data_IF_343890306170
#
_entry.id   IF_343890306170
#
_cell.length_a   1.000
_cell.length_b   1.000
_cell.length_c   1.000
_cell.angle_alpha   90.00
_cell.angle_beta   90.00
_cell.angle_gamma   90.00
#
_symmetry.space_group_name_H-M   'P 1'
#
loop_
_entity.id
_entity.type
_entity.pdbx_description
1 polymer ?
#
# COMPACT_ATOMS: atom_id res chain seq x y z
N UNK A 1 -20.66 41.89 24.08
CA UNK A 1 -19.53 40.59 24.25
C UNK A 1 -20.12 39.57 24.46
N UNK A 2 -20.86 38.58 23.49
CA UNK A 2 -21.16 37.37 24.08
C UNK A 2 -19.78 36.09 23.19
N UNK A 3 -19.33 35.30 24.02
CA UNK A 3 -18.05 34.43 23.93
C UNK A 3 -18.55 33.18 23.13
N UNK A 4 -17.98 33.09 21.61
CA UNK A 4 -18.25 31.95 21.10
C UNK A 4 -17.29 31.11 21.62
N UNK A 5 -17.97 29.90 22.28
CA UNK A 5 -17.59 28.71 22.75
C UNK A 5 -17.66 27.54 22.00
N UNK A 6 -16.50 28.18 20.91
CA UNK A 6 -15.95 27.06 19.72
C UNK A 6 -15.79 25.55 20.11
N UNK A 7 -17.17 24.92 19.91
CA UNK A 7 -16.84 23.44 20.27
C UNK A 7 -15.32 22.93 19.52
N UNK A 8 -14.11 22.83 20.15
CA UNK A 8 -13.48 21.43 20.06
C UNK A 8 -14.23 20.52 20.11
N UNK A 9 -14.66 19.78 19.18
CA UNK A 9 -14.58 18.60 19.40
C UNK A 9 -13.62 17.78 19.30
N UNK A 10 -13.84 16.35 20.22
CA UNK A 10 -12.73 16.16 20.58
C UNK A 10 -11.79 15.71 19.49
N UNK A 11 -10.34 15.42 19.42
CA UNK A 11 -9.37 15.41 18.31
C UNK A 11 -9.51 13.91 18.20
N UNK A 12 -9.65 13.37 19.00
CA UNK A 12 -10.81 11.65 18.46
C UNK A 12 -11.33 11.77 18.08
N UNK A 13 -12.51 12.40 17.68
CA UNK A 13 -13.56 12.01 17.10
C UNK A 13 -13.47 12.37 15.48
N UNK A 14 -12.79 13.59 15.14
CA UNK A 14 -12.39 14.13 14.19
C UNK A 14 -11.70 12.77 12.83
N UNK A 15 -10.38 12.27 14.22
CA UNK A 15 -10.03 11.27 13.63
C UNK A 15 -10.79 10.07 13.34
N UNK A 16 -11.23 9.69 14.15
CA UNK A 16 -12.44 8.41 13.47
C UNK A 16 -13.30 8.82 12.30
N UNK A 17 -13.75 10.27 12.38
CA UNK A 17 -14.70 10.51 11.46
C UNK A 17 -13.96 10.55 9.89
N UNK A 18 -12.57 10.59 9.97
CA UNK A 18 -11.98 10.83 8.62
C UNK A 18 -12.00 9.73 7.73
N UNK A 19 -12.02 8.38 8.56
CA UNK A 19 -11.92 7.16 7.70
C UNK A 19 -13.58 6.45 7.50
N UNK A 20 -14.57 6.94 7.97
CA UNK A 20 -15.62 7.12 7.57
C UNK A 20 -16.01 7.69 5.92
N UNK A 21 -15.10 8.28 5.37
CA UNK A 21 -15.04 8.45 4.07
C UNK A 21 -14.29 7.79 2.79
N UNK A 22 -13.85 6.94 2.77
CA UNK A 22 -13.70 5.61 2.00
C UNK A 22 -14.82 4.96 1.67
N UNK A 23 -14.91 6.31 0.51
CA UNK A 23 -16.42 5.38 0.09
C UNK A 23 -15.86 4.56 -1.46
N UNK A 24 -16.40 3.75 -1.81
CA UNK A 24 -16.61 2.74 -2.97
C UNK A 24 -16.11 3.56 -4.23
N UNK A 25 -15.76 5.01 -4.69
CA UNK A 25 -14.77 5.58 -5.30
C UNK A 25 -13.82 5.78 -5.25
N UNK A 26 -13.42 5.57 -3.53
CA UNK A 26 -11.86 5.97 -3.49
C UNK A 26 -11.42 4.68 -3.44
N UNK A 27 -12.48 3.64 -3.76
CA UNK A 27 -11.51 2.00 -3.55
C UNK A 27 -11.66 1.77 -5.56
N UNK A 28 -12.22 2.34 -6.08
CA UNK A 28 -12.63 2.60 -7.75
C UNK A 28 -11.20 2.95 -8.31
N UNK A 29 -10.67 4.34 -7.31
CA UNK A 29 -9.91 5.25 -7.59
C UNK A 29 -8.42 4.28 -7.29
N UNK A 30 -8.30 3.98 -6.69
CA UNK A 30 -7.37 3.00 -6.03
C UNK A 30 -6.94 1.70 -7.01
N UNK A 31 -7.83 0.57 -7.42
CA UNK A 31 -8.01 0.15 -8.69
C UNK A 31 -7.45 0.77 -9.68
N UNK A 32 -7.98 2.12 -10.40
CA UNK A 32 -7.45 2.80 -11.44
C UNK A 32 -6.06 3.29 -11.26
N UNK A 33 -5.68 3.29 -9.91
CA UNK A 33 -3.79 4.00 -9.68
C UNK A 33 -3.16 2.49 -10.18
N UNK A 34 -3.50 1.44 -9.74
CA UNK A 34 -2.59 0.29 -10.25
C UNK A 34 -2.33 -0.18 -11.58
N UNK A 35 -3.09 0.53 -12.44
CA UNK A 35 -3.47 0.67 -13.72
C UNK A 35 -1.55 0.90 -14.26
N UNK A 36 -0.99 2.09 -14.68
CA UNK A 36 0.64 2.58 -13.95
C UNK A 36 1.29 1.02 -13.44
N UNK A 37 0.69 0.64 -12.66
CA UNK A 37 1.37 -0.27 -12.37
C UNK A 37 1.89 -1.92 -13.38
N UNK A 38 0.63 -1.78 -14.21
CA UNK A 38 0.64 -3.25 -15.02
C UNK A 38 1.74 -2.65 -16.16
N UNK A 39 1.68 -1.60 -16.56
CA UNK A 39 3.31 -1.17 -17.42
C UNK A 39 4.47 -2.07 -16.74
N UNK A 40 4.72 -1.54 -15.26
CA UNK A 40 6.03 -2.25 -14.76
C UNK A 40 5.74 -3.71 -14.36
N UNK A 41 5.09 -4.36 -14.03
CA UNK A 41 4.57 -5.97 -14.05
C UNK A 41 5.01 -6.56 -15.69
N UNK A 42 4.52 -5.68 -16.33
CA UNK A 42 4.98 -6.11 -17.78
C UNK A 42 6.17 -6.06 -18.74
N UNK A 43 6.54 -5.00 -18.14
CA UNK A 43 8.11 -4.46 -18.41
C UNK A 43 9.15 -5.92 -17.76
N UNK A 44 8.59 -6.37 -16.62
CA UNK A 44 9.18 -6.78 -15.35
C UNK A 44 8.87 -8.81 -15.79
N UNK A 45 8.08 -9.00 -16.89
CA UNK A 45 7.68 -10.14 -17.29
C UNK A 45 8.40 -11.34 -17.41
N UNK A 46 8.38 -12.80 -16.70
CA UNK A 46 6.95 -13.08 -15.68
C UNK A 46 7.20 -12.78 -14.33
N UNK A 47 8.45 -12.02 -13.85
CA UNK A 47 8.47 -11.15 -12.56
C UNK A 47 9.87 -10.62 -12.42
N UNK A 48 10.15 -9.49 -11.80
CA UNK A 48 11.37 -9.41 -11.49
C UNK A 48 11.76 -10.44 -10.04
N UNK A 49 12.73 -11.56 -10.86
CA UNK A 49 12.79 -12.15 -10.27
C UNK A 49 14.32 -11.97 -9.14
N UNK A 50 14.55 -11.80 -8.42
CA UNK A 50 15.41 -11.38 -7.62
C UNK A 50 16.19 -12.54 -6.48
N UNK A 51 16.99 -12.71 -5.65
CA UNK A 51 17.24 -13.36 -4.47
C UNK A 51 16.05 -13.72 -3.79
N UNK A 52 15.42 -12.87 -3.16
CA UNK A 52 14.71 -12.32 -2.35
C UNK A 52 13.78 -13.03 -2.87
N UNK A 53 12.99 -13.14 -4.02
CA UNK A 53 12.17 -13.38 -4.71
C UNK A 53 12.32 -14.98 -4.87
N UNK A 54 13.26 -15.03 -5.26
CA UNK A 54 13.73 -16.57 -5.27
C UNK A 54 13.66 -17.37 -3.93
N UNK A 55 14.26 -16.74 -2.98
CA UNK A 55 14.32 -17.78 -1.79
C UNK A 55 12.98 -17.92 -1.62
N UNK A 56 11.83 -17.42 -1.55
CA UNK A 56 10.73 -17.21 -0.98
C UNK A 56 9.62 -18.54 -2.33
N UNK A 57 10.45 -18.19 -3.46
CA UNK A 57 9.31 -19.29 -4.11
C UNK A 57 10.34 -20.86 -3.39
N UNK A 58 11.73 -20.76 -2.98
CA UNK A 58 12.00 -21.91 -3.07
C UNK A 58 11.51 -22.79 -1.56
N UNK A 59 11.31 -21.77 -0.81
CA UNK A 59 10.85 -22.10 0.38
C UNK A 59 9.15 -22.61 -0.23
N UNK A 60 8.46 -21.93 -0.63
CA UNK A 60 7.48 -22.14 -0.99
C UNK A 60 7.41 -23.89 -1.42
N UNK A 61 7.69 -23.89 -2.78
CA UNK A 61 8.56 -25.52 -3.60
C UNK A 61 8.88 -26.56 -2.42
N UNK A 62 9.65 -26.26 -1.26
CA UNK A 62 10.39 -27.41 -0.97
C UNK A 62 9.51 -27.60 0.77
N UNK A 63 8.87 -26.57 0.96
CA UNK A 63 7.71 -26.64 2.09
C UNK A 63 8.73 -26.78 3.45
N UNK A 64 9.72 -26.16 3.11
CA UNK A 64 11.11 -25.58 4.13
C UNK A 64 11.26 -24.71 4.08
N UNK A 65 10.86 -23.76 5.29
CA UNK A 65 10.88 -22.46 5.96
C UNK A 65 12.51 -22.43 6.85
N UNK A 66 12.84 -21.39 6.58
CA UNK A 66 14.30 -20.99 7.41
C UNK A 66 14.19 -19.89 7.89
N UNK A 67 14.87 -18.53 7.96
CA UNK A 67 14.66 -17.32 8.35
C UNK A 67 15.70 -16.49 7.84
N UNK A 68 15.97 -17.28 6.61
CA UNK A 68 16.21 -15.87 5.21
C UNK A 68 15.07 -15.00 5.14
N UNK A 69 13.59 -15.81 4.79
CA UNK A 69 12.80 -15.19 4.34
C UNK A 69 11.30 -15.28 5.37
N UNK A 70 10.15 -14.35 6.23
CA UNK A 70 10.02 -14.63 7.33
C UNK A 70 8.32 -15.27 6.97
N UNK A 71 8.09 -16.40 7.33
CA UNK A 71 7.16 -17.26 7.18
C UNK A 71 5.94 -16.78 7.03
N UNK A 72 5.61 -15.47 7.49
CA UNK A 72 4.10 -15.18 7.24
C UNK A 72 3.77 -14.56 6.13
N UNK A 73 5.22 -13.82 4.89
CA UNK A 73 5.30 -13.84 3.65
C UNK A 73 5.75 -14.89 2.63
N UNK A 74 5.96 -15.71 2.94
CA UNK A 74 6.35 -16.95 2.58
C UNK A 74 4.96 -17.67 2.41
N UNK A 75 4.00 -17.59 3.67
CA UNK A 75 2.64 -17.86 3.30
C UNK A 75 1.51 -17.01 2.50
N UNK A 76 1.78 -15.77 2.32
CA UNK A 76 1.19 -14.87 2.20
C UNK A 76 1.00 -14.92 0.40
N UNK A 77 2.36 -14.98 -0.29
CA UNK A 77 3.04 -15.15 -1.53
C UNK A 77 2.66 -16.78 -1.97
N UNK A 78 2.84 -17.76 -1.34
CA UNK A 78 1.97 -19.00 -1.58
C UNK A 78 0.25 -19.13 -2.29
N UNK A 79 -0.39 -18.08 -1.48
CA UNK A 79 -1.78 -18.21 -1.71
C UNK A 79 -1.92 -17.83 -2.80
N UNK A 80 -1.30 -16.29 -3.27
CA UNK A 80 -1.63 -15.34 -3.67
C UNK A 80 -1.18 -15.63 -5.45
N UNK A 81 0.14 -16.34 -5.01
CA UNK A 81 0.66 -17.17 -6.28
C UNK A 81 0.00 -18.52 -6.53
N UNK A 82 -0.90 -18.95 -6.15
CA UNK A 82 -1.20 -20.17 -6.10
C UNK A 82 -0.32 -21.71 -6.46
N UNK A 83 0.40 -21.19 -5.05
CA UNK A 83 1.91 -22.17 -4.60
C UNK A 83 2.86 -21.59 -5.62
N UNK A 84 3.06 -20.59 -6.16
CA UNK A 84 4.23 -20.00 -6.36
C UNK A 84 4.36 -20.33 -8.03
N UNK A 85 3.44 -20.19 -8.73
CA UNK A 85 2.53 -21.04 -10.21
C UNK A 85 2.44 -19.49 -10.83
N UNK A 86 1.91 -18.50 -10.17
CA UNK A 86 1.53 -17.24 -10.57
C UNK A 86 2.22 -15.64 -9.70
N UNK A 87 3.33 -15.57 -9.84
CA UNK A 87 4.12 -14.26 -9.52
C UNK A 87 3.46 -13.25 -9.78
N UNK A 88 2.66 -13.04 -11.23
CA UNK A 88 2.49 -11.66 -11.41
C UNK A 88 1.18 -11.07 -10.63
N UNK A 89 0.61 -12.05 -9.81
CA UNK A 89 -0.42 -11.85 -9.07
C UNK A 89 0.05 -11.74 -7.94
N UNK A 90 1.14 -11.83 -7.11
CA UNK A 90 1.54 -11.27 -6.05
C UNK A 90 2.36 -9.76 -5.96
N UNK A 91 2.84 -9.60 -7.38
CA UNK A 91 3.49 -8.37 -7.59
C UNK A 91 2.30 -7.24 -7.92
N UNK A 92 0.86 -7.45 -8.67
CA UNK A 92 -0.06 -6.87 -8.51
C UNK A 92 -0.72 -6.21 -7.38
N UNK A 93 -0.98 -7.26 -6.78
CA UNK A 93 -1.46 -7.12 -4.72
C UNK A 93 -0.53 -5.93 -4.40
N UNK A 94 0.60 -6.34 -4.41
CA UNK A 94 1.52 -5.28 -3.55
C UNK A 94 1.38 -4.20 -4.36
N UNK A 95 1.41 -3.81 -5.63
CA UNK A 95 1.04 -2.91 -6.39
C UNK A 95 0.09 -1.76 -5.72
N UNK A 96 -1.32 -2.52 -6.13
CA UNK A 96 -2.48 -2.04 -5.02
C UNK A 96 -2.46 -2.05 -3.76
N UNK A 97 -1.76 -2.57 -2.94
CA UNK A 97 -1.21 -2.24 -1.28
C UNK A 97 -0.76 -0.58 -0.94
N UNK A 98 0.37 -0.55 -1.96
CA UNK A 98 1.41 0.55 -2.04
C UNK A 98 0.55 1.86 -2.18
N UNK A 99 -0.03 1.71 -3.65
CA UNK A 99 -1.32 2.82 -4.10
C UNK A 99 -2.19 3.19 -2.72
N UNK A 100 -2.69 2.17 -2.06
CA UNK A 100 -3.59 2.37 -1.02
C UNK A 100 -3.11 2.80 0.21
N UNK A 101 -1.59 2.35 0.66
CA UNK A 101 -1.23 2.87 1.64
C UNK A 101 -0.59 4.30 1.29
N UNK A 102 -0.24 4.61 0.49
CA UNK A 102 -0.22 6.38 0.02
C UNK A 102 -0.98 6.54 -0.16
N UNK A 103 -2.33 6.38 -0.74
CA UNK A 103 -3.40 7.08 -0.27
C UNK A 103 -3.80 7.38 0.81
N UNK A 104 -4.05 6.59 1.47
CA UNK A 104 -4.73 6.45 3.14
C UNK A 104 -4.04 7.47 3.77
N UNK A 105 -2.38 7.80 3.45
CA UNK A 105 -1.30 8.57 4.31
C UNK A 105 -1.56 9.93 4.44
N UNK A 106 -1.48 10.27 2.54
CA UNK A 106 -1.72 11.44 2.38
C UNK A 106 -3.11 12.18 2.51
N UNK A 107 -3.96 11.01 2.34
CA UNK A 107 -5.76 11.71 3.29
C UNK A 107 -5.71 11.57 4.38
N UNK A 108 -4.51 10.95 5.29
CA UNK A 108 -4.68 11.32 7.42
C UNK A 108 -3.75 13.03 7.14
N UNK A 109 -2.79 12.94 6.13
CA UNK A 109 -2.01 14.22 6.46
C UNK A 109 -2.25 15.72 5.94
N UNK A 110 -4.16 15.07 5.40
CA UNK A 110 -5.14 16.46 5.31
C UNK A 110 -4.78 16.46 3.63
N UNK A 111 -4.12 15.65 2.61
CA UNK A 111 -4.21 15.90 1.62
C UNK A 111 -5.66 16.18 0.26
N UNK A 112 -6.38 16.84 -0.51
CA UNK A 112 -7.70 16.55 -0.82
C UNK A 112 -7.40 15.44 -1.99
N UNK A 113 -8.92 15.00 -1.87
CA UNK A 113 -8.73 13.19 -2.71
C UNK A 113 -7.92 13.24 -4.21
N UNK A 114 -8.44 14.71 -4.43
CA UNK A 114 -7.42 14.72 -6.33
C UNK A 114 -5.94 14.92 -5.83
N UNK A 115 -5.93 15.66 -4.66
CA UNK A 115 -4.12 15.49 -4.51
C UNK A 115 -3.57 14.36 -3.98
N UNK A 116 -4.25 13.81 -3.43
CA UNK A 116 -3.89 12.07 -2.75
C UNK A 116 -3.99 11.19 -4.01
N UNK A 117 -4.82 11.28 -5.03
CA UNK A 117 -4.85 10.37 -6.19
C UNK A 117 -3.57 10.82 -6.95
N UNK A 118 -3.44 11.82 -6.86
CA UNK A 118 -2.59 12.83 -7.92
C UNK A 118 -0.93 12.19 -7.58
N UNK A 119 -0.54 12.34 -5.92
CA UNK A 119 0.42 11.79 -5.74
C UNK A 119 1.14 10.47 -5.84
N UNK A 120 -0.10 9.56 -5.91
CA UNK A 120 -0.36 8.30 -5.65
C UNK A 120 0.37 7.93 -6.97
N UNK A 121 -0.45 8.40 -8.32
CA UNK A 121 -0.19 7.75 -9.19
C UNK A 121 1.18 8.65 -10.04
N UNK A 122 1.72 9.80 -9.18
CA UNK A 122 2.75 10.04 -9.45
C UNK A 122 4.06 8.91 -8.84
N UNK A 123 4.16 8.82 -8.43
CA UNK A 123 4.80 7.86 -7.25
C UNK A 123 4.97 6.95 -8.11
N UNK A 124 3.77 6.00 -8.45
CA UNK A 124 3.34 4.38 -9.08
C UNK A 124 4.25 4.91 -10.47
N UNK A 125 4.17 5.81 -11.11
CA UNK A 125 5.04 6.25 -12.42
C UNK A 125 6.08 6.39 -12.69
N UNK A 126 6.49 6.46 -11.50
CA UNK A 126 8.32 6.81 -11.69
C UNK A 126 8.92 5.55 -11.20
N UNK A 127 9.82 4.99 -11.78
CA UNK A 127 10.87 3.61 -11.82
C UNK A 127 10.73 3.46 -10.34
N UNK A 128 10.99 4.61 -9.27
CA UNK A 128 11.42 4.42 -7.88
C UNK A 128 9.99 3.46 -7.49
N UNK A 129 9.02 4.33 -7.38
CA UNK A 129 7.81 4.15 -6.80
C UNK A 129 7.42 2.43 -7.64
N UNK A 130 7.42 2.59 -8.86
CA UNK A 130 6.81 1.71 -9.35
C UNK A 130 7.43 0.16 -9.22
N UNK A 131 8.69 0.28 -9.57
CA UNK A 131 9.35 -0.82 -9.78
C UNK A 131 9.37 -1.60 -8.43
N UNK A 132 9.55 -0.89 -7.54
CA UNK A 132 9.69 -1.07 -5.91
C UNK A 132 8.44 -1.92 -5.73
N UNK A 133 7.27 -0.84 -6.06
CA UNK A 133 5.67 -1.74 -5.62
C UNK A 133 5.41 -2.89 -6.12
N UNK A 134 6.25 -3.57 -7.54
CA UNK A 134 6.08 -4.85 -8.31
C UNK A 134 7.08 -5.87 -8.42
N UNK A 135 7.96 -5.43 -6.95
CA UNK A 135 8.85 -6.06 -6.34
C UNK A 135 8.08 -7.58 -5.88
N UNK A 136 8.58 -8.99 -5.73
CA UNK A 136 8.11 -9.84 -5.04
C UNK A 136 8.76 -10.33 -4.15
N UNK A 137 9.13 -8.98 -3.17
CA UNK A 137 9.80 -8.76 -2.02
C UNK A 137 8.94 -8.43 -0.97
N UNK A 138 9.24 -8.84 0.75
CA UNK A 138 8.62 -8.77 1.84
C UNK A 138 8.91 -7.56 2.35
N UNK A 139 9.69 -6.79 1.53
CA UNK A 139 9.80 -5.43 1.83
C UNK A 139 8.34 -4.72 1.00
N UNK A 140 8.10 -4.71 0.13
CA UNK A 140 6.73 -3.99 -0.06
C UNK A 140 5.44 -4.03 0.83
N UNK A 141 4.76 -5.00 1.14
CA UNK A 141 4.00 -5.18 2.02
C UNK A 141 4.23 -4.68 3.59
N UNK A 142 5.49 -5.18 3.53
CA UNK A 142 5.98 -4.21 5.31
C UNK A 142 6.15 -2.63 5.13
N UNK A 143 6.89 -2.15 3.93
CA UNK A 143 6.71 -0.82 4.07
C UNK A 143 4.90 -0.15 3.83
N UNK A 144 4.09 -0.98 3.04
CA UNK A 144 2.75 -0.35 2.97
C UNK A 144 1.96 -0.69 3.94
N UNK A 145 2.27 -1.27 4.92
CA UNK A 145 1.94 -2.11 6.19
C UNK A 145 1.98 -0.71 7.60
N UNK A 146 3.27 -0.76 7.28
CA UNK A 146 4.10 0.86 8.19
C UNK A 146 3.20 2.22 7.68
N UNK A 147 3.33 2.46 6.63
CA UNK A 147 2.96 3.63 6.18
C UNK A 147 1.09 3.56 6.02
N UNK A 148 0.54 2.46 6.34
CA UNK A 148 -0.80 2.54 6.70
C UNK A 148 -0.70 2.61 8.22
N UNK A 149 0.20 1.83 9.29
CA UNK A 149 0.45 2.55 10.71
C UNK A 149 0.34 3.57 11.16
N UNK A 150 1.36 4.40 9.78
CA UNK A 150 1.33 5.93 10.25
C UNK A 150 0.44 6.35 9.93
N UNK A 151 -0.50 6.36 9.20
CA UNK A 151 -1.31 7.01 8.47
C UNK A 151 -2.53 6.72 9.82
N UNK A 152 -2.69 6.15 10.31
CA UNK A 152 -3.82 5.18 11.54
C UNK A 152 -3.24 5.81 12.82
N UNK A 153 -2.04 6.16 12.89
CA UNK A 153 -1.25 6.80 14.07
C UNK A 153 -0.91 8.41 14.55
N UNK A 154 -1.25 9.02 12.92
CA UNK A 154 -1.29 10.54 12.99
C UNK A 154 -2.86 11.07 13.21
N UNK A 155 -2.95 12.23 13.67
CA UNK A 155 -4.31 12.86 14.34
C UNK A 155 -4.09 13.66 12.96
N UNK A 156 -5.56 13.49 12.56
CA UNK A 156 -6.36 13.73 11.36
C UNK A 156 -6.34 15.08 11.22
N UNK A 157 -5.66 15.66 10.97
CA UNK A 157 -6.37 17.20 10.54
C UNK A 157 -5.92 18.18 12.04
N UNK A 158 -5.00 17.70 12.53
CA UNK A 158 -4.10 18.97 13.51
C UNK A 158 -4.17 20.13 12.17
N UNK A 159 -4.37 20.93 12.19
CA UNK A 159 -4.24 22.48 11.35
C UNK A 159 -3.07 22.67 12.55
N UNK A 160 -2.05 23.39 11.51
CA UNK A 160 -0.79 23.77 12.47
C UNK A 160 -1.15 25.25 11.88
N UNK A 161 -2.21 25.92 12.64
CA UNK A 161 -2.32 27.61 12.29
C UNK A 161 -1.19 27.76 13.83
#
# INVERSE_FOLDING_TARGET
MNGTTARMAPLREQGLNSWRRVTPASALAVGLIALPCLFWILASWPGNLTEDSLATITQIREGRYDDAVPVPYTLYVQVITFGGRFIPGVMFVQCALVSAALYVLGRSLGARQKAAVGIVAVMMATPVGGLFACMAWKDVPFSALILIGLAVLLPVGGGVT
#
